data_IF_334966359984
#
_entry.id   IF_334966359984
#
_cell.length_a   1.000
_cell.length_b   1.000
_cell.length_c   1.000
_cell.angle_alpha   90.00
_cell.angle_beta   90.00
_cell.angle_gamma   90.00
#
_symmetry.space_group_name_H-M   'P 1'
#
loop_
_entity.id
_entity.type
_entity.pdbx_description
1 polymer ?
#
# COMPACT_ATOMS: atom_id res chain seq x y z
N UNK A 1 -15.26 -11.86 22.68
CA UNK A 1 -15.69 -12.88 20.89
C UNK A 1 -14.71 -12.04 20.03
N UNK A 2 -14.06 -12.98 19.63
CA UNK A 2 -13.20 -12.27 18.79
C UNK A 2 -13.56 -12.61 17.46
N UNK A 3 -13.88 -11.65 16.67
CA UNK A 3 -14.73 -11.98 15.45
C UNK A 3 -13.51 -11.84 14.57
N UNK A 4 -13.65 -13.47 14.45
CA UNK A 4 -12.95 -13.74 13.14
C UNK A 4 -13.00 -12.91 11.67
N UNK A 5 -12.47 -12.02 11.95
CA UNK A 5 -12.70 -10.85 10.71
C UNK A 5 -12.29 -11.52 9.22
N UNK A 6 -13.09 -12.54 8.22
CA UNK A 6 -12.81 -12.98 7.36
C UNK A 6 -11.74 -12.54 6.49
N UNK A 7 -10.12 -12.60 6.39
CA UNK A 7 -9.74 -11.60 5.99
C UNK A 7 -9.67 -11.96 4.57
N UNK A 8 -10.26 -13.19 4.06
CA UNK A 8 -10.15 -13.72 2.66
C UNK A 8 -11.80 -13.66 1.77
N UNK A 9 -13.10 -12.34 2.89
CA UNK A 9 -13.84 -12.32 2.57
C UNK A 9 -13.46 -10.66 2.20
N UNK A 10 -13.22 -10.23 3.05
CA UNK A 10 -12.23 -8.46 2.29
C UNK A 10 -11.84 -8.52 1.06
N UNK A 11 -10.88 -9.52 1.52
CA UNK A 11 -9.45 -9.60 0.13
C UNK A 11 -10.24 -10.06 -1.30
N UNK A 12 -11.55 -10.84 -1.48
CA UNK A 12 -12.28 -10.94 -2.37
C UNK A 12 -13.34 -10.47 -2.65
N UNK A 13 -13.99 -9.19 -1.59
CA UNK A 13 -14.77 -7.77 -1.87
C UNK A 13 -13.67 -6.83 -2.69
N UNK A 14 -12.63 -6.79 -2.37
CA UNK A 14 -11.29 -5.64 -2.48
C UNK A 14 -11.08 -6.43 -4.00
N UNK A 15 -10.51 -7.72 -4.58
CA UNK A 15 -10.61 -8.07 -5.84
C UNK A 15 -11.92 -8.04 -6.95
N UNK A 16 -12.95 -7.85 -6.08
CA UNK A 16 -14.01 -8.18 -7.40
C UNK A 16 -14.14 -6.54 -7.71
N UNK A 17 -13.79 -5.29 -7.06
CA UNK A 17 -14.10 -4.06 -7.06
C UNK A 17 -12.80 -3.55 -7.83
N UNK A 18 -10.83 -4.31 -7.70
CA UNK A 18 -10.01 -3.52 -8.81
C UNK A 18 -10.63 -4.34 -9.98
N UNK A 19 -10.83 -5.72 -10.13
CA UNK A 19 -11.12 -5.97 -11.34
C UNK A 19 -12.32 -4.96 -12.32
N UNK A 20 -13.10 -4.37 -11.62
CA UNK A 20 -13.63 -3.10 -12.20
C UNK A 20 -13.14 -1.91 -12.99
N UNK A 21 -11.85 -1.57 -12.21
CA UNK A 21 -11.13 -0.63 -12.56
C UNK A 21 -9.84 -0.68 -13.06
N UNK A 22 -9.35 -2.25 -13.19
CA UNK A 22 -7.69 -2.31 -13.72
C UNK A 22 -7.66 -3.50 -14.84
N UNK A 23 -6.77 -3.53 -15.51
CA UNK A 23 -6.90 -4.24 -16.82
C UNK A 23 -6.53 -6.01 -15.87
N UNK A 24 -7.36 -6.90 -16.87
CA UNK A 24 -7.07 -7.96 -16.90
C UNK A 24 -6.31 -8.92 -15.99
N UNK A 25 -5.87 -9.10 -14.69
CA UNK A 25 -5.02 -10.21 -14.63
C UNK A 25 -4.42 -9.04 -13.52
N UNK A 26 -5.26 -7.90 -12.94
CA UNK A 26 -4.07 -6.92 -12.01
C UNK A 26 -5.26 -7.74 -10.58
N UNK A 27 -4.79 -8.61 -9.83
CA UNK A 27 -4.79 -8.96 -8.93
C UNK A 27 -4.04 -7.86 -7.63
N UNK A 28 -4.63 -8.36 -6.85
CA UNK A 28 -4.04 -7.22 -5.55
C UNK A 28 -2.54 -7.43 -5.06
N UNK A 29 -1.95 -8.08 -5.50
CA UNK A 29 -0.52 -8.54 -5.40
C UNK A 29 -0.06 -8.21 -6.40
N UNK A 30 -0.32 -7.71 -7.70
CA UNK A 30 0.73 -6.92 -8.85
C UNK A 30 0.41 -5.64 -8.35
N UNK A 31 -0.42 -5.27 -8.07
CA UNK A 31 -1.32 -3.71 -7.54
C UNK A 31 -0.10 -3.68 -6.26
N UNK A 32 0.31 -4.13 -4.92
CA UNK A 32 0.76 -3.93 -4.87
C UNK A 32 2.38 -3.82 -4.99
N UNK A 33 3.25 -4.77 -5.45
CA UNK A 33 4.42 -4.69 -6.51
C UNK A 33 4.11 -3.16 -7.63
N UNK A 34 3.61 -3.20 -8.09
CA UNK A 34 3.71 -1.99 -8.97
C UNK A 34 3.92 -0.43 -8.63
N UNK A 35 3.04 -0.79 -6.98
CA UNK A 35 3.11 0.70 -6.03
C UNK A 35 4.31 0.69 -5.25
N UNK A 36 4.77 -0.62 -4.95
CA UNK A 36 6.15 -0.49 -4.67
C UNK A 36 7.10 -0.35 -5.26
N UNK A 37 7.28 -0.62 -6.57
CA UNK A 37 8.14 -0.25 -7.81
C UNK A 37 8.17 1.78 -8.14
N UNK A 38 7.33 1.87 -7.97
CA UNK A 38 6.67 3.24 -8.35
C UNK A 38 7.35 4.09 -7.18
N UNK A 39 6.92 3.70 -5.78
CA UNK A 39 7.87 4.40 -4.79
C UNK A 39 9.30 4.44 -4.65
N UNK A 40 9.65 3.26 -5.20
CA UNK A 40 11.72 3.20 -5.43
C UNK A 40 11.93 3.76 -6.63
N UNK A 41 11.06 4.35 -7.63
CA UNK A 41 11.06 4.89 -8.69
C UNK A 41 11.60 6.42 -8.27
N UNK A 42 11.12 6.74 -7.44
CA UNK A 42 11.17 8.45 -6.68
C UNK A 42 11.43 8.28 -5.17
N UNK A 43 12.67 7.35 -5.12
CA UNK A 43 13.30 7.55 -3.95
C UNK A 43 12.91 7.67 -3.00
N UNK A 44 11.31 7.09 -3.00
CA UNK A 44 11.01 7.05 -1.24
C UNK A 44 11.42 6.38 -0.33
N UNK A 45 12.04 6.68 0.74
CA UNK A 45 12.27 5.84 2.09
C UNK A 45 11.42 4.94 2.18
N UNK A 46 12.30 3.48 2.55
CA UNK A 46 11.64 2.44 2.95
C UNK A 46 10.37 2.19 3.87
N UNK A 47 10.20 3.15 5.22
CA UNK A 47 9.17 3.40 6.08
C UNK A 47 8.56 3.34 5.63
N UNK A 48 8.20 4.81 4.59
CA UNK A 48 6.75 5.62 4.36
C UNK A 48 6.53 4.27 2.88
N UNK A 49 7.58 4.04 2.09
CA UNK A 49 6.06 2.77 1.33
C UNK A 49 5.72 1.78 2.12
N UNK A 50 6.23 1.20 3.64
CA UNK A 50 5.90 -0.34 4.27
C UNK A 50 4.55 0.40 4.74
N UNK A 51 4.29 1.70 5.22
CA UNK A 51 3.33 2.72 5.88
C UNK A 51 2.29 3.12 4.88
N UNK A 52 2.61 3.41 3.72
CA UNK A 52 1.74 3.62 2.64
C UNK A 52 0.93 1.85 2.12
N UNK A 53 2.02 1.07 1.95
CA UNK A 53 1.88 -0.37 1.71
C UNK A 53 0.92 -1.16 2.89
N UNK A 54 0.58 -0.96 4.37
CA UNK A 54 0.50 -1.39 5.15
C UNK A 54 1.47 -2.65 5.54
N UNK A 55 2.22 -2.92 4.78
CA UNK A 55 3.64 -3.87 5.49
C UNK A 55 4.08 -3.35 6.99
N UNK A 56 4.07 -4.45 7.38
CA UNK A 56 4.94 -5.24 8.63
C UNK A 56 6.37 -4.52 8.64
N UNK A 57 6.60 -3.45 9.06
CA UNK A 57 7.87 -3.01 8.94
C UNK A 57 9.15 -3.76 10.85
N UNK A 58 9.98 -4.56 10.21
CA UNK A 58 10.71 -5.35 10.93
C UNK A 58 11.64 -4.70 12.21
N UNK A 59 10.90 -3.41 12.68
CA UNK A 59 11.79 -2.51 13.57
C UNK A 59 11.24 -2.51 14.84
N UNK A 60 12.10 -2.39 16.39
CA UNK A 60 11.39 -1.80 17.32
C UNK A 60 10.91 -0.31 17.94
N UNK A 61 11.58 0.11 16.95
CA UNK A 61 11.11 1.66 16.80
C UNK A 61 9.50 1.83 16.05
N UNK A 62 9.20 1.44 15.29
CA UNK A 62 7.86 1.82 14.71
C UNK A 62 6.77 1.79 15.81
N UNK A 63 7.04 1.40 17.08
CA UNK A 63 5.81 1.20 17.52
C UNK A 63 5.54 2.27 19.16
N UNK A 64 6.65 3.27 18.56
CA UNK A 64 6.88 4.62 19.51
C UNK A 64 5.91 5.75 18.79
N UNK A 65 5.57 5.89 17.76
CA UNK A 65 4.81 7.16 17.28
C UNK A 65 3.34 6.98 16.00
N UNK A 66 2.90 7.88 16.35
CA UNK A 66 1.26 7.86 15.55
C UNK A 66 1.49 7.63 14.28
N UNK A 67 2.73 7.10 13.86
CA UNK A 67 2.92 6.94 12.04
C UNK A 67 3.50 8.61 11.65
N UNK A 68 3.45 8.78 10.38
CA UNK A 68 3.87 9.38 9.41
C UNK A 68 2.73 10.09 9.66
N UNK A 69 2.67 11.53 9.49
CA UNK A 69 1.60 12.48 9.33
C UNK A 69 0.88 12.03 7.78
N UNK A 70 -0.10 12.49 7.25
CA UNK A 70 -1.00 11.99 6.22
C UNK A 70 -0.77 12.82 5.09
N UNK A 71 -0.34 14.15 5.20
CA UNK A 71 0.64 15.13 4.33
C UNK A 71 1.37 14.49 4.07
N UNK A 72 2.80 14.10 4.92
CA UNK A 72 3.85 13.20 4.47
C UNK A 72 3.71 12.11 3.29
N UNK A 73 2.52 11.18 4.06
CA UNK A 73 2.27 9.81 3.28
C UNK A 73 1.70 10.59 2.00
N UNK A 74 1.14 11.63 1.58
CA UNK A 74 0.62 11.94 0.37
C UNK A 74 1.15 12.45 -0.58
N UNK A 75 2.25 12.98 -0.52
CA UNK A 75 3.46 13.92 -1.17
C UNK A 75 3.84 12.62 -1.92
N UNK A 76 4.14 11.90 -0.90
CA UNK A 76 5.07 10.38 -2.09
C UNK A 76 4.40 9.75 -2.83
N UNK A 77 3.07 9.64 -2.71
CA UNK A 77 2.03 8.72 -3.54
C UNK A 77 1.73 9.98 -4.87
N UNK A 78 1.65 11.30 -4.59
CA UNK A 78 1.50 12.12 -5.30
C UNK A 78 3.13 12.11 -6.23
N UNK A 79 3.85 11.77 -6.03
CA UNK A 79 5.29 11.89 -6.85
C UNK A 79 5.15 10.53 -7.66
N UNK A 80 5.09 9.54 -7.04
CA UNK A 80 4.89 8.65 -7.11
C UNK A 80 3.69 7.88 -8.42
N UNK A 81 2.93 8.80 -8.59
CA UNK A 81 1.42 8.94 -9.62
C UNK A 81 1.96 10.04 -10.66
N UNK A 82 2.92 10.88 -10.40
CA UNK A 82 3.39 11.49 -11.76
C UNK A 82 4.56 11.42 -12.83
N UNK A 83 5.25 10.27 -11.96
CA UNK A 83 6.24 8.83 -12.89
C UNK A 83 5.49 8.17 -13.77
N UNK A 84 4.40 8.64 -14.01
CA UNK A 84 3.56 7.30 -15.04
C UNK A 84 3.02 8.00 -16.14
N UNK A 85 3.77 9.15 -16.63
CA UNK A 85 3.58 9.15 -17.89
C UNK A 85 4.96 9.21 -18.85
#
# INVERSE_FOLDING_TARGET
>A
MAENTNANAASAALNKWLKAYAPEGAMMHRFRHSMRDRLRAVECPAEFVDQIGGWQTGGIGHGYGMGYPMPILRKWLEEATRCAH
#
